data_IF_570901406116
#
_entry.id   IF_570901406116
#
_cell.length_a   1.000
_cell.length_b   1.000
_cell.length_c   1.000
_cell.angle_alpha   90.00
_cell.angle_beta   90.00
_cell.angle_gamma   90.00
#
_symmetry.space_group_name_H-M   'P 1'
#
loop_
_entity.id
_entity.type
_entity.pdbx_description
1 polymer ?
#
# COMPACT_ATOMS: atom_id res chain seq x y z
N UNK A 1 17.58 -9.03 4.32
CA UNK A 1 18.54 -7.85 4.32
C UNK A 1 18.64 -6.58 2.74
N UNK A 2 17.93 -7.13 1.90
CA UNK A 2 17.90 -6.57 0.61
C UNK A 2 18.06 -5.01 1.07
N UNK A 3 19.17 -4.42 0.16
CA UNK A 3 19.31 -3.40 0.05
C UNK A 3 21.02 -2.76 1.18
N UNK A 4 21.11 -3.98 1.84
CA UNK A 4 22.18 -3.73 2.91
C UNK A 4 22.96 -4.89 2.63
N UNK A 5 23.50 -5.29 1.12
CA UNK A 5 24.22 -6.27 0.79
C UNK A 5 25.72 -5.86 1.07
N UNK A 6 26.07 -5.01 0.49
CA UNK A 6 27.57 -4.07 1.25
C UNK A 6 27.44 -3.42 2.14
N UNK A 7 28.65 -3.36 3.21
CA UNK A 7 28.63 -1.88 3.98
C UNK A 7 28.79 -0.76 3.15
N UNK A 8 28.17 -0.27 4.05
CA UNK A 8 28.90 1.92 3.75
C UNK A 8 30.06 1.92 3.32
N UNK A 9 29.86 2.16 1.26
CA UNK A 9 31.32 2.26 1.17
C UNK A 9 32.27 3.29 1.91
N UNK A 10 31.74 4.26 2.18
CA UNK A 10 32.97 5.40 3.06
C UNK A 10 33.22 4.74 4.55
N UNK A 11 32.07 4.53 4.99
CA UNK A 11 32.47 4.43 6.60
C UNK A 11 33.04 3.05 7.02
N UNK A 12 32.68 2.06 6.42
CA UNK A 12 32.93 0.51 6.57
C UNK A 12 31.56 -0.05 7.33
N UNK A 13 30.71 0.95 7.85
CA UNK A 13 29.54 0.37 8.33
C UNK A 13 28.45 -0.53 8.10
N UNK A 14 27.65 -1.69 8.82
CA UNK A 14 27.19 -2.51 8.54
C UNK A 14 26.12 -2.23 8.99
N UNK A 15 25.42 -1.31 9.52
CA UNK A 15 24.25 -0.92 9.78
C UNK A 15 24.03 -0.19 8.59
N UNK A 16 22.87 0.41 8.20
CA UNK A 16 22.06 1.70 7.11
C UNK A 16 22.57 2.65 8.15
N UNK A 17 23.54 3.86 7.30
CA UNK A 17 23.54 5.12 8.28
C UNK A 17 22.11 6.17 7.93
N UNK A 18 22.03 6.96 8.58
CA UNK A 18 20.72 7.83 8.89
C UNK A 18 21.39 9.07 8.40
N UNK A 19 20.95 9.22 6.93
CA UNK A 19 21.33 10.44 6.06
C UNK A 19 20.19 11.42 6.42
N UNK A 20 20.69 12.34 7.36
CA UNK A 20 20.10 13.73 7.33
C UNK A 20 20.82 14.59 6.50
N UNK A 21 20.09 15.03 5.60
CA UNK A 21 20.34 16.01 4.40
C UNK A 21 19.24 16.60 3.81
N UNK A 22 19.31 17.98 3.29
CA UNK A 22 18.21 18.02 2.55
C UNK A 22 18.58 18.24 1.15
N UNK A 23 19.86 18.48 0.69
CA UNK A 23 20.15 18.57 -0.56
C UNK A 23 21.56 17.82 -0.66
N UNK A 24 22.15 17.63 -2.13
CA UNK A 24 23.59 17.15 -2.41
C UNK A 24 24.25 18.08 -3.53
N UNK A 25 25.62 17.37 -3.69
CA UNK A 25 26.32 18.24 -4.28
C UNK A 25 26.47 17.52 -5.53
N UNK A 26 26.40 17.91 -6.80
CA UNK A 26 26.79 17.55 -8.82
C UNK A 26 28.18 17.63 -8.07
N UNK A 27 28.84 17.42 -9.30
CA UNK A 27 30.56 17.30 -9.63
C UNK A 27 30.77 18.53 -10.65
N UNK A 28 29.64 18.86 -11.43
CA UNK A 28 29.01 19.94 -12.29
C UNK A 28 27.92 20.05 -13.05
N UNK A 29 27.91 21.30 -13.89
CA UNK A 29 26.35 21.36 -14.44
C UNK A 29 25.95 20.19 -15.01
N UNK A 30 26.43 19.78 -15.82
CA UNK A 30 26.00 18.27 -16.59
C UNK A 30 25.58 17.23 -15.91
N UNK A 31 26.50 16.66 -14.93
CA UNK A 31 25.97 15.65 -13.58
C UNK A 31 24.60 16.08 -13.19
N UNK A 32 24.54 17.35 -12.46
CA UNK A 32 23.10 17.48 -12.17
C UNK A 32 21.81 17.85 -13.73
N UNK A 33 22.35 18.10 -14.48
CA UNK A 33 21.19 18.13 -16.16
C UNK A 33 20.68 16.59 -15.82
N UNK A 34 21.90 15.61 -15.99
CA UNK A 34 21.79 14.44 -15.90
C UNK A 34 20.87 13.81 -15.06
N UNK A 35 21.34 13.99 -13.72
CA UNK A 35 20.15 14.03 -12.89
C UNK A 35 18.93 14.24 -12.54
N UNK A 36 18.68 14.99 -12.49
CA UNK A 36 17.20 15.98 -13.17
C UNK A 36 16.57 14.99 -14.13
N UNK A 37 17.04 14.96 -15.64
CA UNK A 37 16.99 14.50 -16.39
C UNK A 37 16.25 12.54 -16.48
N UNK A 38 16.99 12.25 -15.17
CA UNK A 38 16.55 10.72 -15.15
C UNK A 38 17.88 9.98 -15.98
N UNK A 39 18.76 10.45 -16.65
CA UNK A 39 19.59 9.51 -17.25
C UNK A 39 20.94 8.99 -16.48
N UNK A 40 20.86 9.86 -15.35
CA UNK A 40 21.81 9.05 -14.39
C UNK A 40 21.14 9.07 -13.10
N UNK A 41 21.37 7.72 -12.53
CA UNK A 41 20.29 7.18 -10.91
C UNK A 41 21.61 7.72 -10.02
N UNK A 42 20.65 8.85 -8.79
CA UNK A 42 21.30 8.94 -7.31
C UNK A 42 20.55 10.13 -7.23
N UNK A 43 21.20 10.93 -6.06
CA UNK A 43 20.22 11.88 -4.87
C UNK A 43 20.70 12.70 -5.91
N UNK A 44 19.41 14.29 -5.62
CA UNK A 44 19.04 15.21 -5.97
C UNK A 44 18.83 16.15 -5.06
N UNK A 45 17.67 15.52 -3.68
CA UNK A 45 17.09 16.23 -2.80
C UNK A 45 16.54 15.74 -2.14
N UNK A 46 16.78 16.13 -0.84
CA UNK A 46 16.02 15.01 0.66
C UNK A 46 14.50 14.41 0.04
N UNK A 47 13.92 15.07 -0.64
CA UNK A 47 12.35 14.94 -0.72
C UNK A 47 12.04 14.39 -1.61
N UNK A 48 12.74 13.93 -2.74
CA UNK A 48 12.94 12.95 -3.39
C UNK A 48 13.28 11.72 -3.65
N UNK A 49 14.76 11.51 -3.01
CA UNK A 49 15.63 10.76 -2.48
C UNK A 49 16.35 10.95 -1.57
N UNK A 50 16.64 9.73 -1.11
CA UNK A 50 17.37 8.97 0.25
C UNK A 50 18.23 8.37 0.53
N UNK A 51 19.52 8.28 0.75
CA UNK A 51 19.76 6.46 0.83
C UNK A 51 19.22 5.38 2.01
N UNK A 52 19.16 6.58 3.36
CA UNK A 52 17.90 5.93 3.94
C UNK A 52 16.81 5.14 3.62
N UNK A 53 16.07 5.89 2.83
CA UNK A 53 14.63 5.83 2.36
C UNK A 53 14.71 5.04 1.73
N UNK A 54 16.04 4.60 0.38
CA UNK A 54 16.62 3.72 -0.59
C UNK A 54 16.22 2.22 -0.19
N UNK A 55 17.06 2.07 1.11
CA UNK A 55 16.96 0.32 1.59
C UNK A 55 16.27 0.39 2.24
N UNK A 56 14.95 1.44 2.66
CA UNK A 56 13.11 0.77 3.29
C UNK A 56 12.63 0.44 1.87
N UNK A 57 12.22 1.44 0.78
CA UNK A 57 12.21 1.03 0.09
C UNK A 57 11.95 -0.32 -1.29
N UNK A 58 13.51 -0.27 -1.32
CA UNK A 58 14.22 -1.42 -1.99
C UNK A 58 13.63 -2.84 -1.25
N UNK A 59 13.52 -2.64 0.42
CA UNK A 59 13.42 -3.86 1.66
C UNK A 59 11.98 -4.24 1.00
N UNK A 60 11.14 -3.11 0.80
CA UNK A 60 10.02 -3.43 1.25
C UNK A 60 9.21 -3.97 -0.36
N UNK A 61 9.96 -3.82 -0.98
CA UNK A 61 9.20 -4.21 -2.51
C UNK A 61 9.90 -5.40 -2.82
N UNK A 62 10.93 -5.76 -1.97
CA UNK A 62 11.95 -7.33 -2.28
C UNK A 62 10.21 -8.33 -2.01
N UNK A 63 10.24 -7.53 -0.24
CA UNK A 63 8.96 -8.40 0.31
C UNK A 63 7.84 -8.41 -0.38
N UNK A 64 6.81 -8.04 -0.59
CA UNK A 64 6.18 -7.74 -1.28
C UNK A 64 5.79 -8.44 -3.20
N UNK A 65 7.02 -8.68 -3.40
CA UNK A 65 7.68 -9.43 -5.11
C UNK A 65 7.27 -7.62 -5.77
N UNK A 66 6.87 -6.89 -5.78
CA UNK A 66 7.45 -5.61 -6.65
C UNK A 66 8.50 -5.69 -7.02
N UNK A 67 8.79 -4.46 -8.31
CA UNK A 67 10.11 -3.79 -8.86
C UNK A 67 10.63 -2.90 -7.73
N UNK A 68 9.31 -1.75 -7.87
CA UNK A 68 10.23 -0.74 -7.01
C UNK A 68 8.90 -0.49 -5.49
N UNK A 69 8.92 0.49 -4.81
CA UNK A 69 8.31 1.03 -3.87
C UNK A 69 9.00 2.58 -3.40
N UNK A 70 7.83 3.24 -3.31
CA UNK A 70 7.77 4.74 -2.94
C UNK A 70 7.55 5.14 -1.21
N UNK A 71 8.47 5.43 -0.25
CA UNK A 71 8.18 5.33 0.97
C UNK A 71 7.68 7.39 1.13
N UNK A 72 6.52 7.22 2.06
CA UNK A 72 6.16 8.92 2.49
C UNK A 72 5.47 8.91 3.36
N UNK A 73 5.30 9.91 3.64
CA UNK A 73 5.15 10.71 5.03
C UNK A 73 4.17 9.82 6.36
N UNK A 74 2.88 8.80 5.57
CA UNK A 74 1.65 8.60 6.29
C UNK A 74 1.26 7.11 5.28
N UNK A 75 0.35 6.59 6.02
CA UNK A 75 -0.45 5.94 4.73
C UNK A 75 -1.67 6.25 3.83
N UNK A 76 -2.07 7.16 4.97
CA UNK A 76 -3.00 7.88 3.73
C UNK A 76 -2.71 8.87 2.88
N UNK A 77 -1.15 9.40 3.02
CA UNK A 77 -0.95 10.15 1.81
C UNK A 77 -0.40 8.76 1.12
N UNK A 78 0.15 7.70 0.84
CA UNK A 78 0.30 6.80 0.36
C UNK A 78 -0.90 6.02 -0.82
N UNK A 79 -2.06 6.48 -0.13
CA UNK A 79 -3.76 5.84 -1.01
C UNK A 79 -3.31 6.89 -1.62
N UNK A 80 -3.31 8.54 -0.92
CA UNK A 80 -3.88 9.82 -1.96
C UNK A 80 -2.66 9.77 -3.28
N UNK A 81 -1.50 9.42 -3.04
CA UNK A 81 -0.53 9.47 -4.31
C UNK A 81 -1.06 8.42 -5.23
N UNK A 82 -1.35 7.16 -4.63
CA UNK A 82 -1.97 5.93 -5.56
C UNK A 82 -2.66 6.37 -6.24
N UNK A 83 -4.26 7.09 -5.48
CA UNK A 83 -5.13 7.34 -6.19
C UNK A 83 -5.19 8.31 -7.58
N UNK A 84 -4.21 9.42 -6.99
CA UNK A 84 -4.25 10.66 -7.95
C UNK A 84 -2.75 10.25 -9.13
N UNK A 85 -2.62 9.38 -8.94
CA UNK A 85 -1.59 8.80 -10.18
C UNK A 85 -2.05 7.99 -11.05
N UNK A 86 -3.57 7.61 -10.59
CA UNK A 86 -3.88 6.70 -11.57
C UNK A 86 -5.19 7.54 -11.80
N UNK A 87 -5.90 8.27 -11.37
CA UNK A 87 -7.24 9.17 -11.69
C UNK A 87 -6.93 10.76 -11.72
N UNK A 88 -7.27 11.32 -12.36
CA UNK A 88 -7.33 13.07 -12.69
C UNK A 88 -9.17 13.41 -12.56
N UNK A 89 -9.20 14.63 -12.45
CA UNK A 89 -10.58 15.34 -12.25
C UNK A 89 -11.11 14.52 -13.54
N UNK A 90 -12.83 14.34 -13.26
CA UNK A 90 -13.57 13.50 -14.61
C UNK A 90 -13.65 12.11 -14.01
N UNK A 91 -12.36 12.04 -13.65
CA UNK A 91 -12.24 10.22 -13.86
C UNK A 91 -13.15 9.51 -12.08
N UNK A 92 -13.38 8.26 -11.98
CA UNK A 92 -13.71 7.54 -11.47
C UNK A 92 -13.06 6.32 -10.83
N UNK A 93 -13.38 5.64 -9.26
CA UNK A 93 -12.66 4.73 -9.09
C UNK A 93 -13.67 3.95 -8.37
N UNK A 94 -13.71 2.54 -8.32
CA UNK A 94 -14.43 1.88 -7.75
C UNK A 94 -13.88 1.00 -6.09
N UNK A 95 -14.54 0.96 -5.17
CA UNK A 95 -13.75 0.60 -4.38
C UNK A 95 -14.40 -0.12 -3.27
N UNK A 96 -13.92 -1.36 -2.56
CA UNK A 96 -14.73 -1.95 -1.55
C UNK A 96 -15.06 -1.42 -0.44
N UNK A 97 -16.67 -1.74 -0.05
CA UNK A 97 -17.59 -1.18 1.05
C UNK A 97 -16.83 -1.04 2.58
N UNK A 98 -15.67 -2.07 2.74
CA UNK A 98 -15.53 -2.49 3.79
C UNK A 98 -13.85 -2.42 4.17
N UNK A 99 -13.56 -1.13 3.88
CA UNK A 99 -11.93 -0.40 3.59
C UNK A 99 -12.19 0.14 4.63
N UNK A 100 -10.92 0.72 5.48
CA UNK A 100 -10.58 1.62 6.30
C UNK A 100 -11.05 3.35 6.44
N UNK A 101 -11.94 3.39 7.50
CA UNK A 101 -12.97 4.48 7.16
C UNK A 101 -12.18 5.78 7.31
N UNK A 102 -10.73 5.92 7.07
CA UNK A 102 -10.12 7.04 6.62
C UNK A 102 -9.98 7.41 5.12
N UNK A 103 -9.58 5.70 4.44
CA UNK A 103 -9.97 5.89 2.75
C UNK A 103 -10.70 5.82 2.76
N UNK A 104 -12.17 5.19 3.37
CA UNK A 104 -13.82 6.06 2.85
C UNK A 104 -13.93 7.25 2.85
N UNK A 105 -13.94 8.00 3.47
CA UNK A 105 -13.73 9.01 3.54
C UNK A 105 -13.05 10.33 2.91
N UNK A 106 -11.54 10.04 1.98
CA UNK A 106 -11.09 10.26 1.67
C UNK A 106 -11.74 9.43 -0.21
N UNK A 107 -12.26 9.03 -0.41
CA UNK A 107 -12.86 8.35 -1.72
C UNK A 107 -14.37 9.06 -1.07
N UNK A 108 -15.13 9.33 -0.74
CA UNK A 108 -16.71 9.91 -0.73
C UNK A 108 -16.48 11.27 -0.61
N UNK A 109 -15.69 11.75 0.22
CA UNK A 109 -15.81 13.00 0.50
C UNK A 109 -14.41 14.11 0.25
N UNK A 110 -12.98 13.88 0.24
CA UNK A 110 -12.23 14.54 0.07
C UNK A 110 -12.15 14.68 -1.50
N UNK A 111 -11.61 13.41 -2.51
CA UNK A 111 -11.42 13.30 -4.23
C UNK A 111 -12.56 13.84 -4.31
N UNK A 112 -13.54 13.95 -4.14
CA UNK A 112 -14.55 14.71 -5.23
C UNK A 112 -14.36 15.87 -5.17
N UNK A 113 -13.72 16.57 -4.18
CA UNK A 113 -13.57 18.06 -3.97
C UNK A 113 -12.73 18.44 -5.54
N UNK A 114 -11.39 17.40 -5.91
CA UNK A 114 -10.85 17.20 -6.66
C UNK A 114 -11.27 16.76 -8.26
N UNK A 115 -12.73 16.20 -8.15
CA UNK A 115 -13.00 16.07 -9.10
C UNK A 115 -13.24 14.29 -9.36
N UNK A 116 -12.05 13.78 -8.50
CA UNK A 116 -12.11 12.25 -9.06
C UNK A 116 -13.22 11.39 -7.92
N UNK A 117 -14.18 10.75 -8.79
CA UNK A 117 -15.89 10.20 -8.06
C UNK A 117 -15.55 8.62 -7.65
N UNK A 118 -15.84 8.09 -6.91
CA UNK A 118 -15.69 7.00 -6.37
C UNK A 118 -17.47 5.87 -6.03
N UNK A 119 -17.70 4.67 -6.31
CA UNK A 119 -18.75 4.05 -6.27
C UNK A 119 -18.08 2.86 -5.38
N UNK A 120 -18.95 2.73 -4.24
CA UNK A 120 -18.39 1.63 -3.01
C UNK A 120 -19.02 0.38 -3.35
N UNK A 121 -18.69 -0.72 -3.38
CA UNK A 121 -19.42 -1.97 -4.13
C UNK A 121 -19.15 -3.02 -3.09
N UNK A 122 -19.91 -4.04 -2.74
CA UNK A 122 -19.73 -5.16 -1.62
C UNK A 122 -18.23 -6.19 -2.50
N UNK A 123 -17.38 -6.23 -1.90
CA UNK A 123 -16.02 -6.75 -2.62
C UNK A 123 -16.91 -8.57 -2.73
N UNK A 124 -17.69 -8.87 -2.43
CA UNK A 124 -18.27 -10.48 -2.46
C UNK A 124 -19.27 -10.43 -3.55
N UNK A 125 -20.32 -9.17 -4.27
CA UNK A 125 -20.70 -9.24 -5.43
C UNK A 125 -20.32 -8.92 -6.61
N UNK A 126 -19.47 -9.74 -7.46
CA UNK A 126 -18.77 -9.66 -8.24
C UNK A 126 -19.10 -9.15 -9.23
N UNK A 127 -20.66 -9.72 -9.64
CA UNK A 127 -21.45 -8.27 -10.50
C UNK A 127 -21.66 -7.52 -10.30
N UNK A 128 -21.57 -6.74 -8.78
CA UNK A 128 -21.79 -6.10 -8.86
C UNK A 128 -20.46 -4.71 -9.03
N UNK A 129 -19.60 -5.47 -8.63
CA UNK A 129 -18.08 -4.97 -9.18
C UNK A 129 -18.36 -4.61 -10.39
N UNK A 130 -17.99 -5.67 -11.23
CA UNK A 130 -18.50 -5.36 -12.86
C UNK A 130 -19.28 -4.06 -13.19
N UNK A 131 -20.69 -4.17 -12.77
CA UNK A 131 -21.21 -3.49 -13.12
C UNK A 131 -21.00 -2.00 -12.98
N UNK A 132 -20.54 -1.38 -11.51
CA UNK A 132 -20.10 -0.31 -11.29
C UNK A 132 -18.88 0.19 -12.01
N UNK A 133 -18.08 -0.55 -12.69
CA UNK A 133 -17.23 -0.11 -13.89
C UNK A 133 -17.77 0.67 -14.84
N UNK A 134 -17.40 2.30 -15.13
CA UNK A 134 -18.04 2.65 -16.19
C UNK A 134 -16.94 3.06 -17.05
N UNK A 135 -16.58 3.64 -18.08
CA UNK A 135 -15.87 4.07 -19.28
C UNK A 135 -15.09 5.06 -18.67
N UNK A 136 -15.05 6.16 -17.60
CA UNK A 136 -13.81 6.53 -17.15
C UNK A 136 -13.33 6.05 -15.64
N UNK A 137 -13.73 4.98 -15.46
CA UNK A 137 -13.16 4.05 -14.48
C UNK A 137 -11.64 3.63 -14.45
N UNK A 138 -11.07 4.04 -13.67
CA UNK A 138 -9.08 4.03 -13.60
C UNK A 138 -8.75 3.11 -12.92
N UNK A 139 -9.31 2.87 -11.52
CA UNK A 139 -8.89 1.61 -10.94
C UNK A 139 -9.95 0.80 -9.72
N UNK A 140 -9.82 0.01 -9.29
CA UNK A 140 -10.50 -0.75 -8.30
C UNK A 140 -9.23 -1.06 -7.06
N UNK A 141 -10.30 -0.55 -5.96
CA UNK A 141 -9.19 -0.68 -4.64
C UNK A 141 -9.54 -1.80 -3.76
N UNK A 142 -9.33 -2.37 -3.24
CA UNK A 142 -9.78 -3.13 -1.74
C UNK A 142 -8.56 -3.45 -0.71
N UNK A 143 -9.23 -3.62 0.33
CA UNK A 143 -8.00 -4.16 1.27
C UNK A 143 -8.29 -6.02 1.45
N UNK A 144 -6.76 -6.45 1.47
CA UNK A 144 -6.76 -8.02 1.60
C UNK A 144 -7.62 -8.60 2.87
N UNK A 145 -7.75 -8.01 4.26
CA UNK A 145 -8.46 -8.12 5.47
C UNK A 145 -9.47 -7.29 5.38
N UNK A 146 -10.74 -7.18 5.34
CA UNK A 146 -11.85 -5.80 5.58
C UNK A 146 -11.59 -5.75 7.04
N UNK A 147 -11.70 -4.27 7.08
CA UNK A 147 -11.88 -3.43 8.15
C UNK A 147 -13.60 -3.31 8.74
N UNK A 148 -13.71 -3.69 9.94
CA UNK A 148 -13.40 -3.97 11.11
C UNK A 148 -13.05 -5.65 11.23
N UNK A 149 -13.79 -6.47 9.94
CA UNK A 149 -14.21 -7.85 10.41
C UNK A 149 -13.58 -8.68 9.75
N UNK A 150 -12.05 -8.08 9.50
CA UNK A 150 -11.47 -9.21 8.94
C UNK A 150 -11.78 -10.31 7.48
N UNK A 151 -12.84 -10.10 6.88
CA UNK A 151 -13.30 -10.38 6.04
C UNK A 151 -12.28 -10.70 4.85
N UNK A 152 -12.04 -11.62 4.22
CA UNK A 152 -10.74 -12.09 3.10
C UNK A 152 -11.46 -12.23 1.88
N UNK A 153 -10.83 -11.28 0.91
CA UNK A 153 -11.56 -10.68 0.25
C UNK A 153 -10.75 -11.50 -1.11
N UNK A 154 -11.25 -11.94 -2.06
CA UNK A 154 -10.90 -13.11 -2.87
C UNK A 154 -9.91 -11.65 -3.89
N UNK A 155 -8.65 -11.77 -3.55
CA UNK A 155 -7.73 -10.83 -4.55
C UNK A 155 -7.48 -11.05 -6.11
N UNK A 156 -7.16 -12.23 -6.38
CA UNK A 156 -7.05 -12.79 -7.97
C UNK A 156 -8.35 -12.82 -8.52
N UNK A 157 -9.53 -12.85 -8.09
CA UNK A 157 -11.22 -12.80 -8.24
C UNK A 157 -11.26 -11.35 -9.37
N UNK A 158 -11.04 -10.36 -7.92
CA UNK A 158 -11.18 -8.74 -8.29
C UNK A 158 -9.81 -8.48 -9.42
N UNK A 159 -8.88 -8.52 -9.17
CA UNK A 159 -7.76 -8.40 -9.77
C UNK A 159 -8.13 -8.67 -11.29
N UNK A 160 -8.36 -10.30 -11.66
CA UNK A 160 -9.33 -10.44 -12.86
C UNK A 160 -10.08 -9.83 -13.57
N UNK A 161 -11.18 -8.64 -12.83
CA UNK A 161 -12.07 -8.22 -13.32
C UNK A 161 -11.72 -6.81 -13.73
N UNK A 162 -10.78 -6.50 -12.59
CA UNK A 162 -10.00 -5.02 -13.49
C UNK A 162 -9.08 -5.35 -14.52
N UNK A 163 -8.45 -6.54 -14.59
CA UNK A 163 -7.73 -6.26 -15.86
C UNK A 163 -8.44 -7.10 -16.99
N UNK A 164 -9.65 -7.18 -16.71
CA UNK A 164 -11.00 -7.59 -18.11
C UNK A 164 -11.63 -6.13 -18.48
N UNK A 165 -11.30 -5.15 -17.44
CA UNK A 165 -11.70 -3.87 -17.72
C UNK A 165 -10.89 -2.80 -18.55
N UNK A 166 -9.11 -3.62 -18.24
CA UNK A 166 -8.25 -2.67 -18.57
C UNK A 166 -7.74 -1.73 -17.94
N UNK A 167 -8.04 -2.07 -16.20
CA UNK A 167 -7.74 -1.25 -15.16
C UNK A 167 -6.93 -1.73 -13.83
N UNK A 168 -5.92 -1.40 -13.13
CA UNK A 168 -5.31 -1.64 -12.54
C UNK A 168 -5.44 -1.94 -11.49
N UNK A 169 -5.48 -2.86 -10.57
CA UNK A 169 -6.11 -3.62 -8.89
C UNK A 169 -4.55 -2.50 -8.02
N UNK A 170 -5.52 -2.21 -6.70
CA UNK A 170 -5.07 -1.44 -6.04
C UNK A 170 -5.27 -2.13 -4.79
N UNK A 171 -4.55 -2.59 -3.63
CA UNK A 171 -4.58 -3.57 -2.57
C UNK A 171 -4.04 -2.46 -1.43
N UNK A 172 -4.47 -2.42 -0.31
CA UNK A 172 -3.52 -1.88 0.79
C UNK A 172 -3.65 -3.49 2.01
N UNK A 173 -2.82 -3.71 2.06
CA UNK A 173 -1.67 -4.89 2.58
C UNK A 173 -1.73 -4.43 4.16
N UNK A 174 -1.98 -3.43 4.64
CA UNK A 174 -1.56 -3.22 5.73
C UNK A 174 -1.70 -4.22 6.72
N UNK A 175 -3.16 -4.41 6.96
CA UNK A 175 -3.44 -5.43 8.07
C UNK A 175 -2.83 -6.84 7.79
N UNK A 176 -2.27 -7.43 7.04
CA UNK A 176 -1.87 -8.60 6.64
C UNK A 176 -0.40 -8.71 6.61
N UNK A 177 0.02 -7.45 5.98
CA UNK A 177 1.73 -7.74 5.71
C UNK A 177 2.13 -8.91 4.63
N UNK A 178 3.26 -8.19 3.96
CA UNK A 178 4.14 -9.60 2.92
C UNK A 178 4.77 -10.79 4.39
N UNK A 179 4.27 -10.63 5.19
CA UNK A 179 4.56 -12.47 5.98
C UNK A 179 2.89 -12.75 6.19
N UNK A 180 2.29 -12.66 5.67
CA UNK A 180 0.99 -13.60 5.78
C UNK A 180 0.11 -13.45 4.28
N UNK A 181 0.71 -12.25 3.53
CA UNK A 181 -0.28 -12.94 2.17
C UNK A 181 0.58 -11.29 0.81
N UNK A 182 0.99 -11.58 -0.11
CA UNK A 182 1.57 -10.86 -0.79
C UNK A 182 0.82 -10.94 -2.10
N UNK A 183 0.20 -9.81 -2.26
CA UNK A 183 -1.20 -9.89 -3.23
C UNK A 183 -1.20 -9.76 -4.33
N UNK A 184 0.46 -8.57 -5.10
CA UNK A 184 1.31 -8.99 -6.26
C UNK A 184 1.25 -10.57 -6.95
N UNK A 185 1.44 -11.41 -5.97
CA UNK A 185 1.37 -12.99 -6.58
C UNK A 185 -0.09 -13.26 -6.37
N UNK A 186 -0.97 -12.83 -6.53
CA UNK A 186 -2.59 -12.99 -7.01
C UNK A 186 -3.11 -11.92 -7.59
N UNK A 187 -1.92 -11.23 -9.22
CA UNK A 187 -2.34 -9.73 -9.72
C UNK A 187 -2.89 -8.38 -9.22
N UNK A 188 -2.43 -8.47 -7.79
CA UNK A 188 -2.25 -6.69 -7.45
C UNK A 188 -1.33 -6.20 -8.36
N UNK A 189 -1.75 -4.95 -8.87
CA UNK A 189 -0.87 -3.97 -9.47
C UNK A 189 0.20 -2.71 -8.90
N UNK A 190 -0.68 -2.84 -7.87
CA UNK A 190 -0.08 -1.73 -7.00
C UNK A 190 -0.62 -2.12 -5.64
N UNK A 191 0.43 -2.03 -4.71
CA UNK A 191 0.32 -2.53 -3.21
C UNK A 191 0.58 -1.19 -2.11
N UNK A 192 -0.85 -0.63 -1.36
CA UNK A 192 -0.30 0.20 -0.54
C UNK A 192 -0.24 -0.43 1.20
N UNK A 193 0.67 0.47 1.93
CA UNK A 193 0.68 0.04 3.40
C UNK A 193 0.82 1.47 4.41
N UNK A 194 0.02 1.36 5.16
CA UNK A 194 0.26 2.40 6.32
C UNK A 194 1.60 1.21 7.14
N UNK A 195 2.67 1.88 6.73
CA UNK A 195 3.87 1.33 7.72
C UNK A 195 3.90 2.06 9.46
N UNK A 196 3.29 2.44 9.54
CA UNK A 196 2.54 2.74 10.88
C UNK A 196 2.23 1.73 11.47
N UNK A 197 1.59 0.46 11.00
CA UNK A 197 0.69 -0.29 11.91
C UNK A 197 2.05 -1.48 11.97
N UNK A 198 2.12 -2.62 11.26
CA UNK A 198 2.63 -3.71 11.69
C UNK A 198 3.79 -3.77 11.50
N UNK A 199 4.24 -3.19 10.03
CA UNK A 199 5.51 -3.30 9.51
C UNK A 199 6.33 -2.18 10.27
N UNK A 200 5.97 -0.76 11.42
CA UNK A 200 6.97 -0.09 11.96
C UNK A 200 6.71 -0.63 13.55
N UNK A 201 5.48 -1.44 13.50
CA UNK A 201 5.34 -2.14 14.83
C UNK A 201 5.35 -1.85 16.29
N UNK A 202 5.69 -0.65 16.47
CA UNK A 202 6.07 0.36 17.85
C UNK A 202 5.13 0.78 18.50
N UNK A 203 4.21 1.65 17.25
CA UNK A 203 3.95 2.64 17.95
C UNK A 203 4.42 4.02 18.07
N UNK A 204 5.46 4.41 17.11
CA UNK A 204 6.62 5.16 17.48
C UNK A 204 6.88 5.92 16.36
N UNK A 205 6.31 5.95 14.95
CA UNK A 205 6.17 6.75 13.83
C UNK A 205 5.30 6.30 13.01
N UNK A 206 5.21 7.32 12.36
CA UNK A 206 4.08 7.07 11.12
C UNK A 206 5.31 7.12 9.74
N UNK A 207 3.88 6.40 8.87
CA UNK A 207 4.58 6.42 7.17
C UNK A 207 3.95 5.74 6.49
N UNK A 208 4.09 5.49 5.28
CA UNK A 208 3.19 5.03 4.09
C UNK A 208 4.06 4.08 3.40
N UNK A 209 4.12 3.41 2.49
CA UNK A 209 4.29 3.09 1.25
C UNK A 209 3.62 2.30 0.41
N UNK A 210 3.93 2.70 -0.87
CA UNK A 210 3.37 2.06 -2.36
C UNK A 210 4.27 1.54 -2.90
N UNK A 211 4.21 -0.05 -3.64
CA UNK A 211 4.50 -0.82 -4.22
C UNK A 211 4.22 -0.94 -5.25
N UNK A 212 4.78 -0.48 -6.73
CA UNK A 212 4.54 -1.30 -7.79
C UNK A 212 4.97 -2.99 -8.34
N UNK A 213 4.01 -3.25 -8.84
CA UNK A 213 4.35 -4.68 -9.64
C UNK A 213 5.25 -4.61 -10.73
N UNK A 214 4.66 -3.44 -11.31
CA UNK A 214 5.83 -3.90 -12.47
C UNK A 214 5.35 -4.33 -13.63
N UNK A 215 3.75 -4.76 -13.40
CA UNK A 215 3.32 -5.74 -14.32
C UNK A 215 1.90 -5.11 -14.87
N UNK A 216 1.55 -3.77 -14.70
CA UNK A 216 0.31 -3.47 -15.59
C UNK A 216 1.14 -2.76 -16.55
N UNK A 217 0.53 -3.13 -18.06
CA UNK A 217 0.80 -2.43 -19.08
C UNK A 217 0.06 -0.87 -19.18
N UNK A 218 0.70 0.50 -18.75
CA UNK A 218 -0.11 1.36 -18.77
C UNK A 218 -0.13 1.75 -20.43
N UNK A 219 0.23 0.92 -20.62
CA UNK A 219 0.56 1.48 -22.66
C UNK A 219 -1.10 0.77 -23.00
N UNK A 220 -2.03 -0.04 -22.54
CA UNK A 220 -2.68 -1.31 -23.38
C UNK A 220 -3.82 -0.29 -23.35
N UNK A 221 -4.34 1.04 -23.17
CA UNK A 221 -5.01 1.68 -23.71
C UNK A 221 -5.12 2.86 -23.16
N UNK A 222 -6.02 4.34 -23.88
CA UNK A 222 -5.29 5.72 -23.66
C UNK A 222 -5.92 6.06 -22.40
N UNK A 223 -6.28 4.99 -21.49
CA UNK A 223 -6.44 6.16 -19.87
C UNK A 223 -5.71 6.55 -19.48
N UNK A 224 -3.93 6.69 -19.59
CA UNK A 224 -3.33 6.90 -18.73
C UNK A 224 -2.34 8.16 -19.35
N UNK A 225 -2.75 9.12 -20.35
CA UNK A 225 -1.69 9.78 -21.65
C UNK A 225 -0.54 10.31 -20.14
N UNK A 226 -0.87 10.65 -18.96
CA UNK A 226 0.28 11.43 -18.18
C UNK A 226 1.07 10.27 -17.82
N UNK A 227 1.04 9.26 -18.13
CA UNK A 227 2.00 8.37 -18.12
C UNK A 227 2.68 7.64 -19.45
N UNK A 228 2.11 7.80 -20.53
CA UNK A 228 2.50 7.32 -21.63
C UNK A 228 2.86 8.42 -22.28
N UNK A 229 2.70 10.09 -22.72
CA UNK A 229 3.52 10.73 -23.51
C UNK A 229 4.35 11.03 -22.66
N UNK A 230 4.98 12.04 -23.89
CA UNK A 230 6.30 13.04 -23.17
C UNK A 230 5.84 13.79 -21.77
N UNK A 231 6.36 13.79 -21.14
CA UNK A 231 6.31 14.79 -20.03
C UNK A 231 6.92 16.42 -20.00
N UNK A 232 5.83 17.62 -19.81
CA UNK A 232 6.57 18.44 -20.31
C UNK A 232 6.97 19.05 -18.92
N UNK A 233 6.80 18.80 -17.96
CA UNK A 233 7.19 19.33 -16.89
C UNK A 233 8.74 18.10 -16.16
N UNK A 234 8.75 17.19 -17.14
CA UNK A 234 10.36 16.27 -16.59
C UNK A 234 10.48 16.15 -17.96
N UNK A 235 11.32 17.30 -18.79
CA UNK A 235 11.86 17.14 -20.21
C UNK A 235 12.18 16.04 -20.73
N UNK A 236 10.59 15.71 -20.77
CA UNK A 236 9.74 14.93 -21.68
C UNK A 236 9.86 13.24 -21.90
N UNK A 237 10.17 13.12 -20.75
CA UNK A 237 10.26 11.60 -20.43
C UNK A 237 8.97 11.27 -20.57
N UNK A 238 8.32 9.76 -21.07
CA UNK A 238 7.82 8.90 -20.84
C UNK A 238 7.85 8.40 -19.78
N UNK A 239 7.22 8.17 -18.82
CA UNK A 239 7.23 7.67 -17.78
C UNK A 239 7.09 5.52 -17.90
N UNK A 240 5.87 5.38 -18.70
CA UNK A 240 5.79 3.92 -19.14
C UNK A 240 6.99 3.71 -20.26
N UNK A 241 7.18 4.17 -20.58
CA UNK A 241 8.48 3.90 -21.89
C UNK A 241 9.49 3.97 -20.80
N UNK A 242 10.07 4.61 -20.66
CA UNK A 242 11.63 5.74 -20.27
C UNK A 242 11.99 4.58 -18.81
N UNK A 243 10.97 4.58 -17.97
CA UNK A 243 10.99 4.41 -16.98
C UNK A 243 10.55 2.75 -16.37
N UNK A 244 9.90 2.04 -17.40
CA UNK A 244 9.46 0.88 -17.15
C UNK A 244 11.02 -0.65 -16.68
N UNK A 245 10.26 -1.09 -16.07
CA UNK A 245 9.32 -1.55 -14.90
C UNK A 245 8.58 -0.79 -13.97
N UNK A 246 9.26 -0.35 -13.32
CA UNK A 246 9.16 1.22 -11.84
C UNK A 246 8.12 2.16 -12.71
N UNK A 247 7.44 1.98 -14.00
CA UNK A 247 7.03 3.58 -14.17
C UNK A 247 6.06 3.91 -13.15
N UNK A 248 5.29 3.70 -12.41
CA UNK A 248 4.06 4.15 -11.48
C UNK A 248 4.85 4.55 -10.21
N UNK A 249 5.59 3.73 -9.50
CA UNK A 249 6.51 4.37 -8.42
C UNK A 249 7.22 5.59 -8.75
N UNK A 250 7.71 5.80 -10.35
CA UNK A 250 8.81 6.62 -10.85
C UNK A 250 7.66 7.90 -10.88
N UNK A 251 7.06 7.87 -11.19
CA UNK A 251 5.90 9.02 -11.84
C UNK A 251 5.49 9.53 -10.54
N UNK A 252 4.80 8.92 -9.21
CA UNK A 252 4.88 9.51 -8.06
C UNK A 252 5.72 10.03 -7.53
N UNK A 253 6.98 9.26 -7.30
CA UNK A 253 7.93 10.06 -7.05
C UNK A 253 8.80 11.26 -7.61
N UNK A 254 8.65 11.84 -9.34
CA UNK A 254 8.72 12.44 -9.85
C UNK A 254 7.80 13.62 -10.61
N UNK A 255 6.53 13.41 -9.50
CA UNK A 255 5.39 14.45 -9.83
C UNK A 255 4.88 14.68 -8.61
N UNK A 256 4.10 13.92 -8.12
CA UNK A 256 3.68 14.03 -6.95
C UNK A 256 3.96 14.49 -5.56
N UNK A 257 5.17 13.57 -5.59
CA UNK A 257 5.77 13.90 -4.32
C UNK A 257 6.83 15.05 -4.47
N UNK A 258 7.67 15.42 -5.71
CA UNK A 258 8.10 16.29 -5.74
C UNK A 258 7.12 17.71 -6.14
N UNK A 259 6.03 18.07 -5.91
CA UNK A 259 5.35 18.92 -6.12
C UNK A 259 4.47 19.20 -4.67
N UNK A 260 4.14 17.66 -4.04
CA UNK A 260 2.98 18.14 -2.67
C UNK A 260 3.65 17.95 -2.12
N UNK A 261 4.95 17.09 -1.41
CA UNK A 261 6.17 16.96 -0.60
C UNK A 261 5.55 16.14 0.69
N UNK A 262 4.73 15.19 0.13
CA UNK A 262 4.48 14.27 1.57
C UNK A 262 5.73 13.43 1.53
N UNK A 263 6.88 13.99 1.40
CA UNK A 263 8.10 12.44 2.05
C UNK A 263 7.86 12.45 3.43
N UNK A 264 8.58 10.98 3.80
CA UNK A 264 9.20 10.42 4.69
C UNK A 264 10.81 10.91 5.28
N UNK A 265 10.59 11.08 6.97
CA UNK A 265 12.03 11.37 6.95
C UNK A 265 12.81 10.12 7.10
N UNK A 266 13.92 10.16 6.79
CA UNK A 266 15.19 9.14 6.85
C UNK A 266 15.02 8.62 8.51
N UNK A 267 14.71 8.91 9.28
CA UNK A 267 14.92 8.49 10.48
C UNK A 267 13.48 7.47 10.80
N UNK A 268 12.39 8.07 10.33
CA UNK A 268 11.30 7.24 10.14
C UNK A 268 11.68 5.78 9.49
N UNK A 269 12.36 5.93 8.14
CA UNK A 269 12.58 5.26 7.40
C UNK A 269 13.36 4.13 8.01
N UNK A 270 14.86 4.49 8.85
CA UNK A 270 15.29 3.80 9.61
C UNK A 270 14.83 2.98 11.14
N UNK A 271 13.50 3.67 11.19
CA UNK A 271 12.45 2.65 12.46
C UNK A 271 11.74 1.43 11.39
N UNK A 272 11.34 2.09 10.79
CA UNK A 272 10.54 1.20 9.57
C UNK A 272 11.57 -0.39 9.33
N UNK A 273 12.50 0.10 9.04
CA UNK A 273 14.34 -0.81 8.57
C UNK A 273 14.16 -1.44 9.81
N UNK A 274 14.46 -1.80 11.23
CA UNK A 274 14.11 -2.42 12.11
C UNK A 274 12.86 -3.13 12.26
N UNK A 275 11.74 -2.33 12.11
CA UNK A 275 10.16 -3.10 12.36
C UNK A 275 10.57 -4.17 11.61
N UNK A 276 10.92 -4.10 10.01
CA UNK A 276 11.08 -4.86 8.89
C UNK A 276 12.06 -6.05 9.38
N UNK A 277 12.54 -6.15 10.47
CA UNK A 277 13.27 -7.23 10.55
C UNK A 277 13.04 -8.07 11.46
N UNK A 278 11.84 -7.77 12.59
CA UNK A 278 11.29 -8.52 13.36
C UNK A 278 9.79 -8.73 12.90
N UNK A 279 9.73 -8.45 11.98
CA UNK A 279 7.98 -8.23 11.38
C UNK A 279 7.44 -9.81 11.43
N UNK A 280 8.04 -10.73 10.92
CA UNK A 280 8.03 -12.20 10.31
C UNK A 280 7.55 -12.71 12.22
N UNK A 281 8.52 -12.61 12.91
CA UNK A 281 8.40 -12.92 14.46
C UNK A 281 7.16 -12.56 15.10
N UNK A 282 6.48 -10.77 15.15
CA UNK A 282 5.84 -10.27 15.48
C UNK A 282 4.59 -10.77 15.25
N UNK A 283 4.44 -10.58 13.53
CA UNK A 283 2.73 -11.03 13.07
C UNK A 283 2.77 -12.41 13.16
N UNK A 284 3.81 -13.76 13.69
CA UNK A 284 3.27 -14.96 14.07
C UNK A 284 2.93 -15.14 14.95
N UNK A 285 3.59 -14.27 15.95
CA UNK A 285 2.96 -14.22 17.90
C UNK A 285 1.84 -13.17 17.51
N UNK A 286 1.40 -12.47 16.83
CA UNK A 286 0.16 -11.87 17.02
C UNK A 286 -1.15 -12.62 16.50
N UNK A 287 -0.84 -13.48 15.67
CA UNK A 287 -1.44 -14.38 15.30
C UNK A 287 -2.10 -15.48 16.07
N UNK A 288 -1.18 -15.95 16.06
CA UNK A 288 -1.23 -16.74 17.95
C UNK A 288 -1.95 -16.59 18.88
N UNK A 289 -1.73 -15.65 19.01
CA UNK A 289 -2.28 -15.03 20.33
C UNK A 289 -3.75 -14.77 19.60
N UNK A 290 -3.88 -14.14 18.63
CA UNK A 290 -5.60 -13.69 18.16
C UNK A 290 -6.63 -15.12 18.04
N UNK A 291 -5.94 -15.70 17.52
CA UNK A 291 -6.37 -17.10 17.36
C UNK A 291 -6.98 -17.76 18.75
N UNK A 292 -6.19 -17.89 19.84
CA UNK A 292 -6.07 -17.86 21.29
C UNK A 292 -7.39 -17.41 21.57
N UNK A 293 -7.44 -16.01 21.76
CA UNK A 293 -8.34 -15.03 21.96
C UNK A 293 -9.84 -15.25 21.47
N UNK A 294 -9.70 -15.41 20.03
CA UNK A 294 -10.80 -15.42 19.44
C UNK A 294 -11.79 -16.68 19.45
N UNK A 295 -10.90 -17.91 20.08
CA UNK A 295 -11.45 -19.32 20.55
C UNK A 295 -11.83 -18.97 21.83
N UNK A 296 -11.01 -18.38 22.81
CA UNK A 296 -11.49 -17.92 24.13
C UNK A 296 -12.92 -17.30 24.04
N UNK A 297 -13.05 -15.70 23.30
CA UNK A 297 -14.43 -15.62 23.35
C UNK A 297 -15.75 -15.94 22.46
N UNK A 298 -15.05 -16.95 21.74
CA UNK A 298 -16.18 -17.39 21.12
C UNK A 298 -17.29 -18.64 22.13
N UNK A 299 -16.14 -19.45 23.03
CA UNK A 299 -16.87 -20.22 24.03
C UNK A 299 -17.32 -19.46 25.19
N UNK A 300 -17.51 -18.25 25.32
CA UNK A 300 -17.79 -17.16 26.36
C UNK A 300 -19.50 -16.99 25.85
N UNK A 301 -20.33 -16.96 27.01
CA UNK A 301 -21.61 -17.42 27.12
C UNK A 301 -21.97 -15.56 27.15
N UNK A 302 -21.49 -14.51 27.43
CA UNK A 302 -21.94 -13.41 27.26
C UNK A 302 -21.46 -12.66 25.88
N UNK A 303 -21.10 -13.41 25.22
CA UNK A 303 -20.30 -13.24 23.38
C UNK A 303 -21.57 -13.99 22.45
N UNK A 304 -22.06 -13.21 21.91
CA UNK A 304 -22.95 -13.17 20.96
C UNK A 304 -22.07 -13.62 19.33
N UNK A 305 -21.17 -12.74 19.28
CA UNK A 305 -20.50 -12.81 17.87
C UNK A 305 -18.94 -12.92 18.02
N UNK A 306 -18.54 -13.78 17.01
CA UNK A 306 -16.72 -13.17 17.03
C UNK A 306 -16.79 -13.12 15.56
N UNK A 307 -16.46 -11.95 15.16
CA UNK A 307 -15.77 -11.86 13.32
C UNK A 307 -14.08 -12.53 13.44
N UNK A 308 -14.34 -13.62 12.47
CA UNK A 308 -12.66 -13.59 12.75
C UNK A 308 -12.45 -14.68 11.24
N UNK A 309 -12.10 -14.78 10.04
CA UNK A 309 -11.66 -15.59 9.12
C UNK A 309 -11.25 -17.30 9.48
N UNK A 310 -11.22 -17.68 10.19
CA UNK A 310 -10.41 -18.74 11.09
C UNK A 310 -11.35 -19.28 11.89
N UNK A 311 -12.45 -19.09 12.32
CA UNK A 311 -14.22 -19.47 12.95
C UNK A 311 -15.48 -19.43 11.99
N UNK A 312 -15.26 -18.38 10.49
CA UNK A 312 -16.08 -18.50 10.04
C UNK A 312 -16.75 -19.75 9.64
N UNK A 313 -18.06 -19.46 9.48
CA UNK A 313 -19.34 -20.77 8.91
C UNK A 313 -19.33 -20.29 7.77
N UNK A 314 -19.29 -18.98 6.78
CA UNK A 314 -18.97 -19.19 5.09
C UNK A 314 -18.31 -19.88 4.67
N UNK A 315 -18.48 -20.85 3.84
CA UNK A 315 -17.43 -21.84 2.96
C UNK A 315 -16.63 -20.97 2.02
N UNK A 316 -17.58 -19.77 1.57
CA UNK A 316 -16.52 -18.98 0.49
C UNK A 316 -14.89 -18.68 1.49
N UNK A 317 -15.43 -18.23 2.88
CA UNK A 317 -14.59 -17.30 4.07
C UNK A 317 -13.72 -18.14 3.84
N UNK A 318 -13.93 -19.84 3.91
CA UNK A 318 -12.99 -20.69 4.61
C UNK A 318 -12.25 -20.84 3.35
N UNK A 319 -12.92 -21.04 2.31
CA UNK A 319 -11.82 -21.47 1.16
C UNK A 319 -10.76 -20.29 1.09
N UNK A 320 -11.23 -19.05 0.82
CA UNK A 320 -10.48 -17.95 0.84
C UNK A 320 -9.15 -18.15 2.18
N UNK A 321 -9.43 -18.11 3.16
CA UNK A 321 -8.72 -18.14 4.19
C UNK A 321 -7.31 -19.15 4.19
N UNK A 322 -8.07 -20.36 3.56
CA UNK A 322 -7.13 -21.42 3.23
C UNK A 322 -6.13 -21.31 2.07
N UNK A 323 -6.51 -20.44 0.95
CA UNK A 323 -5.92 -20.12 0.17
C UNK A 323 -5.10 -18.98 0.34
N UNK A 324 -5.44 -17.64 1.04
CA UNK A 324 -4.38 -16.78 1.10
C UNK A 324 -3.88 -16.65 2.07
N UNK A 325 -4.18 -17.32 3.16
CA UNK A 325 -3.43 -17.07 4.77
C UNK A 325 -3.48 -18.56 4.83
N UNK A 326 -2.12 -19.29 4.40
CA UNK A 326 -1.30 -20.07 4.92
C UNK A 326 -1.02 -20.00 6.56
N UNK A 327 -0.26 -18.90 6.97
CA UNK A 327 -0.01 -18.92 8.00
C UNK A 327 -0.69 -17.91 8.88
N UNK A 328 -1.80 -18.05 8.71
CA UNK A 328 -3.01 -17.36 9.74
C UNK A 328 -3.50 -15.91 8.92
N UNK A 329 -4.75 -15.22 9.61
CA UNK A 329 -5.48 -14.57 8.96
C UNK A 329 -5.73 -12.88 9.43
N UNK A 330 -4.58 -12.81 10.15
CA UNK A 330 -4.41 -11.91 11.06
C UNK A 330 -4.62 -11.80 12.25
N UNK A 331 -4.24 -10.61 13.07
CA UNK A 331 -4.70 -10.26 14.52
C UNK A 331 -5.49 -9.35 14.91
N UNK A 332 -6.32 -9.22 13.69
CA UNK A 332 -7.86 -8.45 14.08
C UNK A 332 -8.89 -8.85 13.54
N UNK A 333 -9.84 -8.47 14.90
CA UNK A 333 -11.09 -9.47 15.21
C UNK A 333 -11.58 -8.42 15.82
N UNK A 334 -13.07 -8.83 15.57
CA UNK A 334 -14.32 -8.30 16.28
C UNK A 334 -15.21 -8.81 16.90
N UNK A 335 -15.64 -8.34 18.48
CA UNK A 335 -16.97 -9.47 19.02
C UNK A 335 -17.97 -8.24 19.72
N UNK A 336 -18.86 -9.00 19.70
CA UNK A 336 -19.93 -8.74 19.77
C UNK A 336 -21.01 -8.82 21.18
N UNK A 337 -20.98 -8.73 22.29
CA UNK A 337 -21.12 -8.92 23.39
C UNK A 337 -22.60 -8.33 24.32
N UNK A 338 -23.75 -9.29 24.79
CA UNK A 338 -24.53 -8.77 24.89
C UNK A 338 -24.74 -8.24 25.92
N UNK A 339 -23.79 -7.94 26.94
CA UNK A 339 -23.89 -7.03 28.03
C UNK A 339 -23.43 -5.42 27.41
N UNK A 340 -24.51 -4.29 27.55
CA UNK A 340 -24.31 -3.20 26.62
C UNK A 340 -23.50 -2.30 27.38
N UNK A 341 -22.02 -2.89 27.06
CA UNK A 341 -20.96 -1.85 26.71
C UNK A 341 -21.28 -0.66 25.69
N UNK A 342 -21.60 0.34 26.03
CA UNK A 342 -22.08 1.27 25.01
C UNK A 342 -20.57 1.77 24.55
N UNK A 343 -20.85 1.82 23.48
CA UNK A 343 -18.74 2.76 22.66
C UNK A 343 -18.70 3.63 23.21
N UNK A 344 -19.59 4.82 23.62
CA UNK A 344 -19.94 6.02 24.37
C UNK A 344 -19.04 5.73 26.09
N UNK A 345 -19.16 4.18 26.60
CA UNK A 345 -18.71 3.90 27.00
C UNK A 345 -17.06 3.86 27.76
N UNK A 346 -16.36 3.45 26.73
CA UNK A 346 -15.31 3.40 26.71
C UNK A 346 -14.44 4.19 25.80
N UNK A 347 -15.32 5.09 25.27
CA UNK A 347 -14.42 6.70 24.67
C UNK A 347 -14.29 7.90 26.14
N UNK A 348 -14.39 7.50 26.83
CA UNK A 348 -14.09 8.51 28.49
C UNK A 348 -13.34 8.47 28.91
N UNK A 349 -12.56 6.85 28.63
CA UNK A 349 -11.31 6.45 29.85
C UNK A 349 -10.11 6.93 28.98
#
# INVERSE_FOLDING_TARGET
HVGQETPDPVTGASAVPIYLTSSYVFHNSEHAADRFGLRDAGNIYGRLTNPTEDVFERRIAALEGGVAALAVGSGAAALTYAFQAVAHAGDHIVAAKNIYGGTYNLLAHTLPDYGIEATFVDPFDYDGIKAAIKENTKAIEIETLGNPNSEVVDIEKIANIAHEAGIPLIVDNTFATPYLVRPIEYGADIVVHSATKFIGGHGTTIGGVIIDSGKFDWTQNDKWPWLVEPNVSYHGVSFAKDCAPAAFATYIRAILLRDTGATISPVHSFIFLQGLETLSLRVERHVENALKVVQYLKDQPLVEKVNHPSISEDKEQQELYKKYFPNGGGSIFTSVSYTHLRAHETSQD
#
